data_IF_436661572111
#
_entry.id   IF_436661572111
#
_cell.length_a   1.000
_cell.length_b   1.000
_cell.length_c   1.000
_cell.angle_alpha   90.00
_cell.angle_beta   90.00
_cell.angle_gamma   90.00
#
_symmetry.space_group_name_H-M   'P 1'
#
loop_
_entity.id
_entity.type
_entity.pdbx_description
1 polymer ?
#
# COMPACT_ATOMS: atom_id res chain seq x y z
N UNK A 1 11.16 -9.17 19.66
CA UNK A 1 10.05 -8.17 19.25
C UNK A 1 10.43 -7.58 17.72
N UNK A 2 9.25 -7.51 16.70
CA UNK A 2 9.39 -7.14 15.29
C UNK A 2 10.56 -6.06 15.13
N UNK A 3 10.81 -6.01 14.13
CA UNK A 3 11.78 -4.76 14.10
C UNK A 3 10.77 -3.72 13.26
N UNK A 4 9.90 -3.52 12.91
CA UNK A 4 8.78 -2.87 12.44
C UNK A 4 8.91 -1.48 13.01
N UNK A 5 9.15 -1.33 14.46
CA UNK A 5 9.54 -0.90 15.47
C UNK A 5 10.63 0.08 15.43
N UNK A 6 11.59 -0.50 14.70
CA UNK A 6 13.26 0.36 14.62
C UNK A 6 13.04 0.78 13.36
N UNK A 7 12.03 0.37 12.29
CA UNK A 7 11.90 0.89 10.89
C UNK A 7 11.32 2.57 10.86
N UNK A 8 10.65 2.64 12.33
CA UNK A 8 9.95 4.16 12.23
C UNK A 8 10.39 4.81 13.06
N UNK A 9 11.64 4.48 13.17
CA UNK A 9 12.64 5.39 14.26
C UNK A 9 14.10 5.64 13.60
N UNK A 10 13.78 4.78 12.70
CA UNK A 10 15.30 4.87 11.66
C UNK A 10 15.01 6.27 10.53
N UNK A 11 14.62 7.61 10.91
CA UNK A 11 15.50 8.54 10.13
C UNK A 11 16.66 8.73 9.71
N UNK A 12 17.43 8.75 8.39
CA UNK A 12 18.52 8.68 8.08
C UNK A 12 19.18 9.77 8.80
N UNK A 13 19.13 10.34 9.40
CA UNK A 13 19.88 11.10 10.36
C UNK A 13 20.15 10.58 11.69
N UNK A 14 19.88 9.54 11.90
CA UNK A 14 19.69 9.09 13.40
C UNK A 14 20.64 7.69 13.06
N UNK A 15 21.50 7.59 14.31
CA UNK A 15 21.93 5.77 14.81
C UNK A 15 21.56 4.92 14.74
N UNK A 16 21.68 4.24 13.77
CA UNK A 16 20.71 2.29 14.34
C UNK A 16 20.69 2.19 15.58
N UNK A 17 19.43 1.88 16.27
CA UNK A 17 19.21 2.03 17.80
C UNK A 17 20.13 1.55 17.93
N UNK A 18 20.50 1.67 19.25
CA UNK A 18 20.89 0.37 20.06
C UNK A 18 20.66 -0.89 20.61
N UNK A 19 19.08 -1.23 20.14
CA UNK A 19 18.44 -2.78 20.21
C UNK A 19 18.75 -3.05 19.30
N UNK A 20 19.70 -3.31 17.91
CA UNK A 20 20.09 -3.58 16.97
C UNK A 20 21.24 -4.47 17.68
N UNK A 21 20.83 -6.14 18.24
CA UNK A 21 21.75 -6.40 18.35
C UNK A 21 22.61 -7.18 17.36
N UNK A 22 23.79 -7.36 17.58
CA UNK A 22 24.70 -8.51 16.49
C UNK A 22 24.11 -9.49 16.98
N UNK A 23 23.13 -10.71 15.89
CA UNK A 23 22.68 -11.63 15.89
C UNK A 23 23.01 -12.16 14.53
N UNK A 24 22.99 -13.80 15.01
CA UNK A 24 23.04 -14.59 13.61
C UNK A 24 21.56 -15.52 13.50
N UNK A 25 20.34 -14.94 13.62
CA UNK A 25 19.76 -15.55 13.99
C UNK A 25 18.63 -14.63 13.91
N UNK A 26 17.52 -14.87 12.90
CA UNK A 26 15.87 -14.45 13.06
C UNK A 26 14.89 -14.77 13.60
N UNK A 27 14.10 -14.33 14.42
CA UNK A 27 12.88 -15.26 14.89
C UNK A 27 11.83 -14.49 14.46
N UNK A 28 10.57 -15.29 13.18
CA UNK A 28 9.66 -15.11 13.32
C UNK A 28 7.97 -15.62 13.97
N UNK A 29 7.38 -14.99 14.04
CA UNK A 29 6.39 -16.46 14.31
C UNK A 29 4.76 -15.95 13.63
N UNK A 30 3.90 -16.57 13.78
CA UNK A 30 2.60 -16.38 12.62
C UNK A 30 1.75 -17.33 12.35
N UNK A 31 0.46 -17.16 11.76
CA UNK A 31 -0.26 -17.98 11.26
C UNK A 31 -0.15 -18.90 9.87
N UNK A 32 -1.10 -19.33 9.37
CA UNK A 32 -0.96 -19.95 7.89
C UNK A 32 -1.59 -18.74 7.51
N UNK A 33 -1.00 -18.51 6.09
CA UNK A 33 -1.60 -17.42 5.47
C UNK A 33 -1.00 -15.74 5.86
N UNK A 34 -0.19 -15.71 6.81
CA UNK A 34 0.43 -14.36 6.73
C UNK A 34 1.54 -14.36 6.48
N UNK A 35 1.05 -13.11 6.47
CA UNK A 35 3.11 -12.35 5.72
C UNK A 35 3.77 -11.82 7.16
N UNK A 36 4.92 -11.97 7.18
CA UNK A 36 5.25 -11.83 8.12
C UNK A 36 6.94 -11.09 7.79
N UNK A 37 7.07 -9.98 8.54
CA UNK A 37 8.02 -9.07 7.88
C UNK A 37 9.70 -9.11 9.17
N UNK A 38 10.70 -9.19 8.48
CA UNK A 38 12.33 -9.32 9.19
C UNK A 38 12.85 -8.34 8.41
N UNK A 39 13.81 -7.60 9.37
CA UNK A 39 14.98 -6.73 8.68
C UNK A 39 16.26 -6.97 9.54
N UNK A 40 17.68 -6.98 8.57
CA UNK A 40 18.59 -7.39 8.91
C UNK A 40 19.69 -6.26 8.07
N UNK A 41 20.74 -6.15 9.42
CA UNK A 41 21.67 -5.42 8.30
C UNK A 41 23.09 -5.87 8.38
N UNK A 42 23.80 -5.68 6.93
CA UNK A 42 25.07 -6.36 6.74
C UNK A 42 25.64 -5.08 7.20
N UNK A 43 26.87 -4.95 7.75
CA UNK A 43 27.92 -3.79 8.38
C UNK A 43 29.40 -4.44 7.74
N UNK A 44 29.39 -3.52 6.42
CA UNK A 44 30.85 -3.67 6.22
C UNK A 44 31.92 -2.64 6.58
N UNK A 45 32.90 -3.85 7.32
CA UNK A 45 34.32 -3.42 8.11
C UNK A 45 35.56 -2.47 6.90
N UNK A 46 35.17 -3.29 5.77
CA UNK A 46 35.49 -3.14 4.57
C UNK A 46 34.63 -3.02 3.24
N UNK A 47 35.13 -2.11 2.27
CA UNK A 47 33.99 -2.53 1.15
C UNK A 47 33.66 -3.78 0.61
N UNK A 48 32.29 -4.30 0.88
CA UNK A 48 32.00 -5.90 0.37
C UNK A 48 31.48 -5.38 -1.37
N UNK A 49 31.86 -6.21 -2.35
CA UNK A 49 32.00 -5.81 -3.82
C UNK A 49 30.63 -7.17 -4.21
N UNK A 50 29.51 -6.76 -4.94
CA UNK A 50 28.74 -7.47 -5.55
C UNK A 50 28.24 -8.54 -4.51
N UNK A 51 27.27 -8.09 -3.42
CA UNK A 51 26.95 -9.00 -2.46
C UNK A 51 25.49 -9.38 -2.98
N UNK A 52 25.83 -10.95 -2.89
CA UNK A 52 24.03 -11.24 -3.32
C UNK A 52 23.73 -12.15 -2.00
N UNK A 53 22.28 -11.91 -1.67
CA UNK A 53 21.76 -12.59 -0.28
C UNK A 53 21.10 -14.01 -1.06
N UNK A 54 21.15 -14.85 -0.79
CA UNK A 54 19.93 -16.52 -1.15
C UNK A 54 19.79 -16.76 0.28
N UNK A 55 18.40 -17.17 -0.24
CA UNK A 55 17.76 -17.29 0.74
C UNK A 55 17.48 -19.21 0.65
N UNK A 56 17.67 -20.24 1.49
CA UNK A 56 17.93 -21.63 0.90
C UNK A 56 16.37 -22.22 1.32
N UNK A 57 15.35 -23.01 0.61
CA UNK A 57 13.94 -23.23 0.90
C UNK A 57 13.74 -23.57 2.25
N UNK A 58 12.40 -22.98 3.13
CA UNK A 58 12.29 -23.33 4.54
C UNK A 58 11.61 -24.27 4.77
N UNK A 59 12.36 -25.22 5.67
CA UNK A 59 12.03 -26.15 6.11
C UNK A 59 11.38 -26.74 7.55
N UNK A 60 10.47 -27.57 7.35
CA UNK A 60 10.30 -28.12 9.43
C UNK A 60 9.16 -29.24 8.76
N UNK A 61 8.74 -29.94 10.12
CA UNK A 61 7.86 -31.25 10.27
C UNK A 61 7.55 -32.31 8.85
N UNK A 62 9.20 -32.24 8.57
CA UNK A 62 9.53 -32.97 6.90
C UNK A 62 8.40 -32.38 5.36
N UNK A 63 8.07 -30.92 5.84
CA UNK A 63 8.14 -30.37 4.91
C UNK A 63 8.76 -28.97 4.37
N UNK A 64 8.23 -28.51 2.90
CA UNK A 64 9.39 -27.72 2.33
C UNK A 64 8.62 -26.81 1.78
N UNK A 65 8.65 -25.62 1.81
CA UNK A 65 7.95 -24.60 1.66
C UNK A 65 8.06 -24.42 0.05
N UNK A 66 7.21 -23.76 -0.97
CA UNK A 66 7.54 -22.94 -1.68
C UNK A 66 8.59 -21.56 -1.62
N UNK A 67 9.30 -21.57 -3.45
CA UNK A 67 10.47 -20.95 -3.19
C UNK A 67 10.08 -19.38 -2.97
N UNK A 68 8.91 -19.39 -3.75
CA UNK A 68 8.52 -17.94 -3.35
C UNK A 68 7.78 -16.96 -2.11
N UNK A 69 7.38 -18.33 -1.30
CA UNK A 69 7.62 -18.33 0.42
C UNK A 69 8.35 -17.04 0.95
N UNK A 70 9.22 -16.38 0.09
CA UNK A 70 10.64 -15.53 1.00
C UNK A 70 10.72 -14.20 -0.48
N UNK A 71 10.78 -13.26 0.10
CA UNK A 71 10.55 -12.19 -0.64
C UNK A 71 12.37 -11.35 -0.28
N UNK A 72 13.09 -11.24 -0.43
CA UNK A 72 14.02 -10.06 0.14
C UNK A 72 14.32 -8.87 -0.60
N UNK A 73 14.83 -7.79 -0.03
CA UNK A 73 14.53 -6.42 -0.60
C UNK A 73 15.44 -6.07 -0.16
N UNK A 74 16.09 -5.08 -0.75
CA UNK A 74 17.06 -3.65 0.25
C UNK A 74 16.01 -2.44 0.14
N UNK A 75 16.57 -2.39 1.65
CA UNK A 75 15.91 -0.74 2.34
C UNK A 75 16.63 0.52 1.57
N UNK A 76 15.51 1.01 0.83
CA UNK A 76 16.35 2.03 0.19
C UNK A 76 16.00 3.25 0.50
N UNK A 77 16.89 3.98 0.71
CA UNK A 77 16.66 5.45 0.93
C UNK A 77 15.54 6.40 -0.31
N UNK A 78 14.58 6.82 -0.10
CA UNK A 78 13.65 7.84 -0.59
C UNK A 78 13.52 9.13 0.03
N UNK A 79 13.73 10.52 -0.81
CA UNK A 79 13.16 11.69 -0.54
C UNK A 79 11.99 12.30 -0.08
N UNK A 80 11.38 11.99 0.60
CA UNK A 80 10.03 12.41 1.02
C UNK A 80 9.79 13.95 1.39
N UNK A 81 8.67 14.72 0.37
CA UNK A 81 8.49 15.94 0.72
C UNK A 81 7.77 16.40 1.55
N UNK A 82 7.82 16.64 2.87
CA UNK A 82 6.46 17.46 3.45
C UNK A 82 5.81 18.80 2.59
N UNK A 83 5.00 19.01 3.35
CA UNK A 83 4.03 19.79 2.71
C UNK A 83 4.76 21.22 3.37
N UNK A 84 5.25 21.39 4.29
CA UNK A 84 5.49 22.39 4.73
C UNK A 84 7.47 22.63 5.38
N UNK A 85 7.75 21.55 4.69
CA UNK A 85 9.59 21.61 4.96
C UNK A 85 10.33 20.78 3.71
N UNK A 86 11.71 20.93 3.72
CA UNK A 86 12.65 20.70 3.19
C UNK A 86 12.58 18.95 2.76
N UNK A 87 12.77 18.45 1.54
CA UNK A 87 12.75 16.86 1.66
C UNK A 87 13.57 16.45 2.71
N UNK A 88 13.07 15.36 3.13
CA UNK A 88 14.18 14.67 3.91
C UNK A 88 14.36 13.35 3.32
N UNK A 89 15.35 12.76 3.26
CA UNK A 89 16.07 11.02 3.10
C UNK A 89 15.11 10.03 4.10
N UNK A 90 14.10 9.05 3.20
CA UNK A 90 13.83 8.07 4.73
C UNK A 90 14.16 6.82 3.93
N UNK A 91 14.83 5.69 4.67
CA UNK A 91 14.58 4.60 4.22
C UNK A 91 13.42 3.62 4.43
N UNK A 92 12.51 4.46 3.44
CA UNK A 92 10.82 3.63 3.23
C UNK A 92 10.47 2.78 1.64
N UNK A 93 12.00 2.72 0.90
CA UNK A 93 11.94 2.14 -0.65
C UNK A 93 12.18 0.94 -0.38
N UNK A 94 11.48 -0.28 -0.70
CA UNK A 94 11.41 -1.59 -0.66
C UNK A 94 11.57 -2.15 -1.84
N UNK A 95 12.88 -2.34 -2.55
CA UNK A 95 13.58 -2.64 -4.28
C UNK A 95 14.15 -3.94 -4.18
N UNK A 96 14.35 -4.30 -5.27
CA UNK A 96 14.99 -5.97 -5.95
C UNK A 96 16.34 -5.21 -6.53
N UNK A 97 15.80 -4.27 -6.87
CA UNK A 97 17.11 -3.05 -7.99
C UNK A 97 17.84 -2.37 -7.20
N UNK A 98 19.00 -2.32 -6.57
CA UNK A 98 19.39 -1.05 -5.67
C UNK A 98 19.53 0.54 -6.89
N UNK A 99 19.49 0.02 -8.02
CA UNK A 99 19.17 1.26 -8.83
C UNK A 99 18.51 1.51 -9.77
N UNK A 100 17.27 1.19 -9.28
CA UNK A 100 16.23 1.51 -9.63
C UNK A 100 15.75 3.15 -9.55
N UNK A 101 16.44 3.43 -7.97
CA UNK A 101 16.27 5.08 -7.48
C UNK A 101 17.59 5.78 -7.44
N UNK A 102 17.54 6.24 -8.21
CA UNK A 102 19.20 7.29 -7.61
C UNK A 102 18.26 8.44 -6.82
N UNK A 103 19.06 9.14 -6.00
CA UNK A 103 18.68 10.35 -5.32
C UNK A 103 20.06 11.49 -6.19
N UNK A 104 19.38 12.54 -6.31
CA UNK A 104 20.54 13.96 -7.37
C UNK A 104 20.35 14.93 -6.47
N UNK A 105 21.37 15.52 -6.86
CA UNK A 105 21.19 17.16 -6.22
C UNK A 105 20.18 17.90 -7.27
N UNK A 106 19.44 18.84 -6.63
CA UNK A 106 17.92 19.29 -7.46
C UNK A 106 18.05 20.84 -6.99
N UNK A 107 19.24 21.36 -6.52
CA UNK A 107 19.41 22.57 -5.88
C UNK A 107 18.39 23.99 -6.95
N UNK A 108 17.82 24.54 -5.58
CA UNK A 108 16.97 25.82 -6.18
C UNK A 108 17.64 26.87 -5.87
N UNK A 109 17.43 28.23 -5.98
CA UNK A 109 17.88 29.65 -5.37
C UNK A 109 17.44 29.83 -3.70
N UNK A 110 16.10 28.84 -3.38
CA UNK A 110 15.69 28.77 -1.96
C UNK A 110 16.10 27.80 -1.43
N UNK A 111 16.88 26.67 -1.83
CA UNK A 111 17.10 25.70 -1.32
C UNK A 111 18.14 24.72 -1.99
N UNK A 112 20.07 25.11 -1.80
CA UNK A 112 20.75 24.79 -2.44
C UNK A 112 20.88 23.18 -2.55
N UNK A 113 20.84 22.97 -0.87
CA UNK A 113 20.99 21.56 -0.81
C UNK A 113 19.49 20.38 -1.13
N UNK A 114 18.94 21.11 -2.04
CA UNK A 114 18.18 19.81 -2.24
C UNK A 114 18.56 18.87 -3.36
N UNK A 115 17.63 17.74 -3.01
CA UNK A 115 17.72 16.83 -3.51
C UNK A 115 16.51 16.09 -4.27
N UNK A 116 16.47 15.29 -4.80
CA UNK A 116 15.29 14.64 -5.79
C UNK A 116 15.29 13.40 -6.25
N UNK A 117 14.55 12.53 -6.35
CA UNK A 117 14.47 11.13 -6.61
C UNK A 117 14.50 11.28 -8.03
N UNK A 118 15.19 9.99 -8.55
CA UNK A 118 15.46 9.65 -9.89
C UNK A 118 14.91 8.69 -10.42
N UNK A 119 13.88 8.10 -11.03
CA UNK A 119 13.95 6.72 -11.38
C UNK A 119 15.09 6.44 -12.73
N UNK A 120 15.46 5.28 -12.78
CA UNK A 120 16.85 5.42 -13.73
C UNK A 120 15.77 3.94 -14.52
N UNK A 121 15.77 4.09 -15.94
CA UNK A 121 15.49 3.37 -16.87
C UNK A 121 13.57 3.33 -16.67
N UNK A 122 13.32 1.96 -16.85
CA UNK A 122 11.67 1.46 -17.17
C UNK A 122 11.35 1.39 -15.65
N UNK A 123 10.11 2.18 -14.88
CA UNK A 123 9.55 2.17 -13.75
C UNK A 123 8.94 1.30 -13.46
N UNK A 124 9.93 -0.47 -13.66
CA UNK A 124 9.86 -1.42 -13.00
C UNK A 124 11.07 -2.28 -12.51
N UNK A 125 10.31 -2.42 -11.27
CA UNK A 125 11.68 -2.91 -10.04
C UNK A 125 11.85 -4.40 -10.64
N UNK A 126 13.74 -4.82 -10.35
CA UNK A 126 13.45 -6.15 -10.85
C UNK A 126 12.97 -7.47 -10.14
N UNK A 127 12.40 -8.71 -10.89
CA UNK A 127 11.81 -9.89 -9.96
C UNK A 127 12.09 -10.34 -9.28
N UNK A 128 13.39 -10.22 -9.04
CA UNK A 128 14.69 -10.97 -8.16
C UNK A 128 15.70 -10.04 -7.13
N UNK A 129 15.86 -10.17 -5.98
CA UNK A 129 16.68 -8.37 -5.39
C UNK A 129 18.51 -8.89 -6.27
N UNK A 130 18.62 -8.09 -6.76
CA UNK A 130 19.68 -7.86 -7.58
C UNK A 130 21.48 -7.77 -6.68
N UNK A 131 22.71 -8.13 -7.09
CA UNK A 131 23.53 -7.95 -6.25
C UNK A 131 24.16 -6.58 -6.20
N UNK A 132 24.27 -6.13 -4.68
CA UNK A 132 24.97 -4.56 -4.02
C UNK A 132 26.04 -4.65 -3.89
N UNK A 133 26.34 -3.18 -3.99
CA UNK A 133 27.69 -2.91 -3.07
C UNK A 133 27.98 -2.67 -1.98
N UNK A 134 28.15 -2.93 -0.78
CA UNK A 134 28.29 -2.93 0.32
C UNK A 134 29.39 -1.43 0.83
N UNK A 135 29.49 -0.62 0.76
CA UNK A 135 30.59 0.57 1.45
C UNK A 135 30.74 0.75 2.93
N UNK A 136 29.54 0.56 3.96
CA UNK A 136 29.48 0.95 4.92
C UNK A 136 28.60 -0.10 5.78
N UNK A 137 27.10 0.38 5.19
CA UNK A 137 26.09 -0.89 5.96
C UNK A 137 24.79 -0.82 5.05
N UNK A 138 23.87 -2.03 4.70
CA UNK A 138 22.92 -1.87 4.40
C UNK A 138 21.92 -2.49 4.72
N UNK A 139 20.72 -2.25 4.86
CA UNK A 139 19.93 -2.92 5.60
C UNK A 139 18.71 -3.85 4.19
N UNK A 140 18.55 -4.81 4.26
CA UNK A 140 17.91 -6.00 4.04
C UNK A 140 16.09 -6.19 4.72
N UNK A 141 15.30 -6.12 3.67
CA UNK A 141 13.74 -6.67 4.38
C UNK A 141 13.67 -7.65 4.09
N UNK A 142 13.15 -8.75 4.74
CA UNK A 142 12.64 -10.22 4.40
C UNK A 142 10.90 -10.15 4.59
N UNK A 143 10.80 -10.47 3.99
CA UNK A 143 8.84 -10.97 4.01
C UNK A 143 8.39 -12.21 3.64
N UNK A 144 8.60 -13.24 4.69
CA UNK A 144 8.06 -14.51 4.69
C UNK A 144 6.79 -14.69 4.66
N UNK A 145 6.12 -14.91 3.42
CA UNK A 145 4.54 -15.50 3.66
C UNK A 145 4.31 -17.22 3.96
N UNK A 146 3.50 -17.88 4.97
CA UNK A 146 3.60 -18.55 5.97
C UNK A 146 2.88 -19.31 4.64
N UNK A 147 2.42 -20.60 3.77
CA UNK A 147 1.99 -21.03 3.33
C UNK A 147 0.00 -21.53 3.86
N UNK A 148 -0.73 -21.34 3.31
CA UNK A 148 -1.93 -21.67 4.17
C UNK A 148 -2.39 -23.10 4.55
N UNK A 149 -1.70 -23.95 4.27
CA UNK A 149 -1.67 -25.31 4.84
C UNK A 149 -0.46 -26.01 5.67
N UNK A 150 0.36 -25.12 5.97
CA UNK A 150 1.17 -25.45 6.70
C UNK A 150 1.16 -26.17 8.09
N UNK A 151 1.75 -27.12 8.48
CA UNK A 151 1.36 -27.24 9.99
C UNK A 151 2.21 -26.94 10.92
N UNK A 152 1.36 -26.49 12.22
CA UNK A 152 2.25 -25.68 13.15
C UNK A 152 3.47 -26.46 13.55
N UNK A 153 4.43 -25.57 13.93
CA UNK A 153 5.91 -25.83 14.02
C UNK A 153 6.65 -24.86 13.96
N UNK A 154 7.90 -25.44 13.81
CA UNK A 154 9.36 -24.39 14.00
C UNK A 154 9.77 -25.06 12.48
N UNK A 155 9.61 -23.52 11.34
CA UNK A 155 10.32 -24.19 10.25
C UNK A 155 11.64 -22.77 10.07
N UNK A 156 12.51 -23.61 9.20
CA UNK A 156 13.84 -23.14 9.25
C UNK A 156 14.60 -22.86 8.24
N UNK A 157 15.25 -22.28 7.73
CA UNK A 157 16.14 -22.09 6.87
C UNK A 157 17.19 -20.97 7.14
N UNK A 158 18.35 -20.90 5.93
CA UNK A 158 19.69 -20.13 5.75
C UNK A 158 19.59 -19.23 4.81
N UNK A 159 19.48 -17.88 5.21
CA UNK A 159 20.26 -17.35 4.84
C UNK A 159 21.41 -16.55 4.18
N UNK A 160 21.90 -16.75 3.46
CA UNK A 160 23.38 -16.49 2.84
C UNK A 160 23.80 -15.01 2.22
N UNK A 161 25.05 -15.00 2.59
CA UNK A 161 24.76 -13.29 2.53
C UNK A 161 26.62 -13.77 2.01
N UNK A 162 26.88 -13.33 0.45
CA UNK A 162 27.95 -13.89 -0.36
C UNK A 162 28.36 -12.67 -0.96
N UNK A 163 29.24 -11.73 -0.50
CA UNK A 163 30.38 -10.71 -1.45
C UNK A 163 31.25 -11.55 -2.51
N UNK A 164 31.65 -10.93 -3.23
CA UNK A 164 32.93 -11.50 -4.02
C UNK A 164 34.25 -11.24 -3.83
N UNK A 165 34.17 -10.71 -2.40
CA UNK A 165 35.20 -10.30 -2.22
C UNK A 165 35.68 -10.22 -0.63
N UNK A 166 34.91 -11.39 -0.57
CA UNK A 166 35.22 -11.91 1.11
C UNK A 166 34.43 -12.84 1.19
N UNK A 167 35.16 -13.65 2.44
CA UNK A 167 34.15 -14.67 2.87
C UNK A 167 32.79 -14.69 3.35
N UNK A 168 31.68 -15.91 2.79
CA UNK A 168 30.30 -15.87 3.12
C UNK A 168 29.99 -15.77 4.42
N UNK A 169 29.04 -15.46 5.05
CA UNK A 169 28.41 -15.43 6.33
C UNK A 169 27.03 -15.91 6.37
N UNK A 170 26.33 -16.27 6.91
CA UNK A 170 24.97 -16.87 7.36
C UNK A 170 24.27 -15.93 8.30
N UNK A 171 23.01 -16.04 8.57
CA UNK A 171 21.84 -15.76 9.26
C UNK A 171 21.06 -17.07 9.17
N UNK A 172 20.47 -17.60 10.04
CA UNK A 172 19.31 -18.57 10.37
C UNK A 172 18.02 -17.61 10.66
N UNK A 173 17.25 -18.02 9.53
CA UNK A 173 15.78 -17.76 9.72
C UNK A 173 14.90 -18.81 10.34
N UNK A 174 13.92 -18.64 11.48
CA UNK A 174 13.91 -19.33 12.22
C UNK A 174 11.89 -18.92 12.31
N UNK A 175 10.85 -19.44 11.59
CA UNK A 175 9.66 -19.18 11.72
C UNK A 175 8.72 -20.21 12.42
N UNK A 176 7.92 -19.78 13.54
CA UNK A 176 7.15 -20.61 14.31
C UNK A 176 5.90 -20.34 14.08
N UNK A 177 5.26 -21.58 13.33
CA UNK A 177 4.04 -21.33 12.75
C UNK A 177 2.77 -21.81 13.97
N UNK A 178 1.73 -21.20 14.25
CA UNK A 178 1.12 -21.08 15.64
C UNK A 178 0.00 -22.23 14.97
N UNK A 179 -0.72 -22.93 16.64
CA UNK A 179 -1.41 -24.04 16.32
C UNK A 179 -3.19 -24.00 15.97
N UNK A 180 -3.27 -22.71 15.53
CA UNK A 180 -4.75 -21.39 14.85
C UNK A 180 -4.18 -21.03 13.92
N UNK A 181 -5.40 -20.79 13.35
CA UNK A 181 -5.98 -20.01 12.27
C UNK A 181 -6.53 -18.58 12.72
N UNK A 182 -6.22 -17.39 12.29
CA UNK A 182 -6.96 -16.23 11.85
C UNK A 182 -8.22 -16.41 11.58
N UNK A 183 -9.11 -15.68 12.12
CA UNK A 183 -10.58 -15.97 12.22
C UNK A 183 -10.59 -14.55 10.90
N UNK A 184 -11.47 -14.47 9.70
CA UNK A 184 -11.99 -13.67 9.53
C UNK A 184 -12.00 -12.08 10.10
N UNK A 185 -11.63 -10.86 9.60
CA UNK A 185 -11.33 -9.53 10.66
C UNK A 185 -12.89 -9.22 10.49
N UNK A 186 -13.78 -8.75 11.88
CA UNK A 186 -14.91 -8.18 11.66
C UNK A 186 -15.50 -6.75 10.89
N UNK A 187 -14.34 -6.61 10.55
CA UNK A 187 -14.42 -5.30 9.83
C UNK A 187 -13.33 -5.52 8.34
N UNK A 188 -14.04 -4.22 7.29
CA UNK A 188 -13.48 -4.41 6.14
C UNK A 188 -12.45 -2.73 6.81
N UNK A 189 -11.48 -3.60 6.17
CA UNK A 189 -10.18 -2.74 5.76
C UNK A 189 -9.92 -2.01 4.77
N UNK A 190 -10.30 -0.50 4.66
CA UNK A 190 -10.26 0.24 3.85
C UNK A 190 -8.58 1.25 3.67
N UNK A 191 -8.06 2.32 2.72
CA UNK A 191 -7.77 2.73 2.61
C UNK A 191 -7.68 4.48 1.68
N UNK A 192 -7.21 5.41 1.79
CA UNK A 192 -7.23 6.03 0.61
C UNK A 192 -6.39 5.56 -0.89
N UNK A 193 -6.75 5.29 -1.85
CA UNK A 193 -6.39 4.96 -3.04
C UNK A 193 -6.35 5.93 -3.82
N UNK A 194 -6.28 7.18 -4.15
CA UNK A 194 -6.16 8.15 -4.91
C UNK A 194 -5.52 8.06 -6.58
N UNK A 195 -6.39 7.28 -6.93
CA UNK A 195 -6.00 6.57 -8.57
C UNK A 195 -7.04 6.61 -9.49
N UNK A 196 -6.96 6.87 -10.44
CA UNK A 196 -7.93 6.72 -11.61
C UNK A 196 -7.80 5.59 -12.44
N UNK A 197 -8.82 4.85 -12.92
CA UNK A 197 -8.39 4.40 -13.99
C UNK A 197 -8.34 5.25 -15.49
N UNK A 198 -7.70 4.48 -16.48
CA UNK A 198 -7.38 5.27 -17.51
C UNK A 198 -6.99 4.11 -18.72
N UNK A 199 -7.65 3.87 -19.89
CA UNK A 199 -7.63 3.08 -21.14
C UNK A 199 -6.12 2.94 -21.05
N UNK A 200 -5.72 1.59 -21.56
CA UNK A 200 -4.17 1.48 -21.57
C UNK A 200 -3.39 1.85 -22.83
N UNK A 201 -4.34 2.65 -23.39
CA UNK A 201 -3.44 3.58 -24.95
C UNK A 201 -3.70 4.89 -24.39
N UNK A 202 -3.83 5.32 -23.80
CA UNK A 202 -3.87 6.65 -22.92
C UNK A 202 -2.48 6.89 -22.36
N UNK A 203 -1.61 7.82 -23.09
CA UNK A 203 -0.41 8.08 -22.75
C UNK A 203 -0.63 9.12 -21.18
N UNK A 204 -1.80 9.78 -20.85
CA UNK A 204 -2.07 10.18 -19.70
C UNK A 204 -1.97 9.62 -18.09
N UNK A 205 -1.82 8.14 -18.04
CA UNK A 205 -1.45 7.20 -17.17
C UNK A 205 0.21 7.44 -16.79
N UNK A 206 0.73 8.46 -17.69
CA UNK A 206 2.31 8.38 -17.29
C UNK A 206 2.79 9.72 -16.81
N UNK A 207 1.25 10.87 -17.19
CA UNK A 207 1.48 11.91 -16.69
C UNK A 207 0.89 12.85 -15.77
N UNK A 208 -0.14 11.91 -15.29
CA UNK A 208 -1.19 12.69 -14.24
C UNK A 208 -0.92 14.02 -13.49
N UNK A 209 -1.59 14.68 -14.06
CA UNK A 209 -1.24 16.35 -14.11
C UNK A 209 -1.75 16.68 -12.16
N UNK A 210 -2.81 15.95 -12.21
CA UNK A 210 -3.41 16.21 -10.69
C UNK A 210 -2.50 15.74 -9.70
N UNK A 211 -2.36 16.84 -8.79
CA UNK A 211 -1.47 16.63 -7.54
C UNK A 211 -1.23 15.58 -6.84
N UNK A 212 -2.67 14.97 -6.68
CA UNK A 212 -3.16 13.50 -5.81
C UNK A 212 -3.76 12.31 -6.30
N UNK A 213 -3.25 12.78 -7.50
CA UNK A 213 -4.01 10.97 -8.07
C UNK A 213 -3.29 10.73 -8.82
N UNK A 214 -3.19 9.48 -8.77
CA UNK A 214 -1.98 8.16 -9.89
C UNK A 214 -3.28 7.92 -10.74
N UNK A 215 -2.94 8.27 -12.20
CA UNK A 215 -3.87 7.54 -12.95
C UNK A 215 -2.79 6.44 -13.64
N UNK A 216 -3.45 5.55 -13.61
CA UNK A 216 -3.03 3.81 -13.49
C UNK A 216 -3.57 3.08 -14.52
N UNK A 217 -3.08 2.71 -15.56
CA UNK A 217 -4.04 1.36 -16.54
C UNK A 217 -4.78 0.53 -15.98
N UNK A 218 -5.22 -0.51 -16.39
CA UNK A 218 -6.43 -1.88 -15.94
C UNK A 218 -5.49 -2.52 -15.75
N UNK A 219 -4.21 -3.31 -15.64
CA UNK A 219 -3.27 -4.35 -15.53
C UNK A 219 -2.62 -3.85 -14.02
N UNK A 220 -2.24 -2.36 -14.14
CA UNK A 220 -1.71 -2.22 -12.61
C UNK A 220 -2.82 -1.80 -11.50
N UNK A 221 -4.31 -1.65 -11.97
CA UNK A 221 -5.11 -1.09 -11.16
C UNK A 221 -5.10 -3.08 -10.24
N UNK A 222 -5.73 -3.95 -11.12
CA UNK A 222 -5.52 -5.38 -10.35
C UNK A 222 -4.42 -5.83 -10.02
N UNK A 223 -3.27 -5.45 -10.25
CA UNK A 223 -1.81 -5.84 -9.56
C UNK A 223 -2.08 -5.03 -8.01
N UNK A 224 -1.95 -3.90 -8.14
CA UNK A 224 -2.44 -3.64 -7.00
C UNK A 224 -3.57 -3.65 -5.96
N UNK A 225 -4.28 -3.72 -6.00
CA UNK A 225 -5.79 -4.43 -5.61
C UNK A 225 -5.29 -5.69 -4.89
N UNK A 226 -4.73 -6.82 -6.16
CA UNK A 226 -4.48 -7.89 -5.60
C UNK A 226 -3.22 -8.39 -4.33
N UNK A 227 -2.82 -7.14 -4.52
CA UNK A 227 -1.23 -7.10 -3.54
C UNK A 227 -2.13 -6.77 -2.04
N UNK A 228 -3.03 -5.43 -2.02
CA UNK A 228 -3.79 -5.02 -0.74
C UNK A 228 -4.82 -6.46 -0.53
N UNK A 229 -5.33 -7.13 -1.43
CA UNK A 229 -5.99 -8.29 -0.68
C UNK A 229 -5.00 -9.52 -0.02
N UNK A 230 -3.90 -9.93 -0.60
CA UNK A 230 -2.76 -10.57 0.17
C UNK A 230 -2.08 -9.95 1.50
N UNK A 231 -2.40 -8.76 1.69
CA UNK A 231 -1.65 -8.18 2.63
C UNK A 231 -3.36 -7.71 3.53
N UNK A 232 -4.25 -8.15 3.63
CA UNK A 232 -5.57 -8.22 4.45
C UNK A 232 -6.28 -6.97 4.45
N UNK A 233 -5.93 -5.87 3.36
CA UNK A 233 -6.77 -4.70 2.88
C UNK A 233 -7.78 -4.94 1.76
N UNK A 234 -9.07 -5.36 2.00
CA UNK A 234 -10.32 -6.05 1.18
C UNK A 234 -10.97 -4.47 0.56
N UNK A 235 -10.19 -3.56 0.95
CA UNK A 235 -11.94 -2.51 0.35
C UNK A 235 -10.82 -1.26 0.16
N UNK A 236 -10.37 -1.48 -0.61
CA UNK A 236 -9.60 0.49 -1.28
C UNK A 236 -10.86 1.01 -1.44
N UNK A 237 -10.88 2.32 -0.90
CA UNK A 237 -11.77 3.86 -2.01
C UNK A 237 -11.75 3.62 -3.17
N UNK A 238 -12.70 4.52 -3.38
CA UNK A 238 -12.83 5.23 -5.25
C UNK A 238 -12.98 6.10 -5.23
N UNK A 239 -12.14 6.63 -5.86
CA UNK A 239 -11.94 8.41 -6.58
C UNK A 239 -13.09 8.69 -7.57
N UNK A 240 -13.64 7.83 -8.22
CA UNK A 240 -14.86 8.26 -9.42
C UNK A 240 -15.60 7.48 -9.19
N UNK A 241 -17.03 7.98 -8.80
CA UNK A 241 -18.04 7.75 -8.25
C UNK A 241 -19.47 7.67 -9.55
N UNK A 242 -20.62 8.06 -8.96
CA UNK A 242 -21.51 8.10 -9.65
C UNK A 242 -21.43 9.35 -10.30
N UNK A 243 -21.96 10.26 -11.30
CA UNK A 243 -22.32 11.47 -11.74
C UNK A 243 -23.43 11.55 -12.20
N UNK A 244 -23.76 13.11 -11.91
CA UNK A 244 -25.29 13.39 -12.45
C UNK A 244 -24.60 14.54 -13.70
N UNK A 245 -25.19 13.88 -14.95
CA UNK A 245 -25.33 14.86 -16.18
C UNK A 245 -26.37 16.10 -15.76
N UNK A 246 -25.58 16.90 -16.98
CA UNK A 246 -26.09 18.26 -17.07
C UNK A 246 -27.84 18.23 -17.12
N UNK A 247 -28.52 16.67 -17.24
CA UNK A 247 -29.74 16.50 -17.49
C UNK A 247 -30.65 16.04 -16.57
N UNK A 248 -29.74 15.88 -15.58
CA UNK A 248 -30.64 15.32 -13.92
C UNK A 248 -29.97 13.66 -13.77
N UNK A 249 -29.93 12.81 -14.80
CA UNK A 249 -30.11 11.93 -15.37
C UNK A 249 -28.43 11.33 -14.52
N UNK A 250 -28.14 10.07 -14.12
CA UNK A 250 -26.93 9.56 -13.21
C UNK A 250 -26.12 8.73 -14.09
N UNK A 251 -25.15 9.11 -13.76
CA UNK A 251 -23.62 8.02 -14.87
C UNK A 251 -23.13 7.28 -13.71
N UNK A 252 -23.28 5.89 -14.13
CA UNK A 252 -22.78 4.82 -13.45
C UNK A 252 -21.65 4.34 -14.15
N UNK A 253 -21.39 4.35 -15.89
CA UNK A 253 -20.46 3.88 -16.90
C UNK A 253 -19.15 3.54 -16.13
N UNK A 254 -18.85 4.97 -15.25
CA UNK A 254 -16.89 4.77 -15.00
C UNK A 254 -16.97 4.18 -13.89
N UNK A 255 -18.13 4.25 -12.68
CA UNK A 255 -18.09 3.40 -11.50
C UNK A 255 -18.05 1.48 -11.81
N UNK A 256 -18.88 1.28 -12.52
CA UNK A 256 -19.69 0.18 -13.41
C UNK A 256 -18.27 -0.12 -14.02
N UNK A 257 -16.93 0.06 -14.85
CA UNK A 257 -15.90 -0.10 -15.50
C UNK A 257 -14.80 -0.85 -14.14
N UNK A 258 -14.79 0.21 -13.06
CA UNK A 258 -13.90 0.19 -11.96
C UNK A 258 -14.59 -0.86 -11.14
N UNK A 259 -15.54 -1.31 -10.97
CA UNK A 259 -16.16 -2.32 -10.52
C UNK A 259 -15.89 -3.43 -10.88
N UNK A 260 -15.97 -3.63 -11.99
CA UNK A 260 -14.92 -4.63 -13.21
C UNK A 260 -13.85 -5.49 -12.92
N UNK A 261 -13.52 -4.39 -13.17
CA UNK A 261 -11.78 -4.36 -12.71
C UNK A 261 -11.19 -4.97 -11.35
N UNK A 262 -12.25 -4.70 -10.25
CA UNK A 262 -12.09 -4.94 -9.21
C UNK A 262 -12.24 -6.01 -8.86
N UNK A 263 -13.53 -6.53 -9.68
CA UNK A 263 -13.77 -8.36 -9.33
C UNK A 263 -12.99 -9.22 -10.22
N UNK A 264 -12.16 -8.67 -10.84
CA UNK A 264 -11.27 -9.19 -11.98
C UNK A 264 -9.87 -9.67 -10.79
N UNK A 265 -10.20 -8.30 -10.17
CA UNK A 265 -8.90 -8.67 -9.04
C UNK A 265 -9.47 -9.14 -8.05
N UNK A 266 -10.45 -9.48 -7.49
CA UNK A 266 -10.95 -10.27 -6.31
C UNK A 266 -11.66 -9.36 -5.55
N UNK A 267 -12.03 -8.30 -5.69
CA UNK A 267 -13.07 -7.17 -4.60
C UNK A 267 -14.03 -7.73 -5.47
N UNK A 268 -14.89 -8.43 -5.09
CA UNK A 268 -16.39 -8.19 -5.76
C UNK A 268 -17.43 -8.09 -4.96
N UNK A 269 -18.90 -8.06 -5.28
CA UNK A 269 -19.74 -7.82 -4.77
C UNK A 269 -19.87 -8.66 -3.33
N UNK A 270 -20.57 -7.79 -2.26
CA UNK A 270 -20.68 -7.65 -1.36
C UNK A 270 -19.96 -6.94 -0.37
N UNK A 271 -19.04 -6.26 -0.45
CA UNK A 271 -18.04 -4.84 0.37
C UNK A 271 -19.32 -4.04 0.34
N UNK A 272 -18.74 -3.23 1.44
CA UNK A 272 -18.84 -1.86 1.13
C UNK A 272 -18.55 -1.12 -0.08
N UNK A 273 -19.24 0.30 -0.54
CA UNK A 273 -18.60 1.14 -1.50
C UNK A 273 -18.17 2.49 -0.75
N UNK A 274 -17.00 2.40 -1.00
CA UNK A 274 -16.56 4.11 -0.47
C UNK A 274 -15.95 5.31 -1.49
N UNK A 275 -16.82 6.16 -1.49
CA UNK A 275 -16.66 6.87 -2.89
C UNK A 275 -16.38 7.67 -2.24
N UNK A 276 -15.07 8.62 -3.00
CA UNK A 276 -14.65 9.99 -3.10
C UNK A 276 -15.03 10.66 -3.66
N UNK A 277 -16.12 10.87 -4.56
CA UNK A 277 -16.67 11.30 -5.73
C UNK A 277 -18.04 10.72 -5.93
N UNK A 278 -19.14 11.27 -5.77
CA UNK A 278 -20.17 10.70 -5.98
C UNK A 278 -21.69 11.84 -6.27
N UNK A 279 -22.79 11.18 -6.77
CA UNK A 279 -23.83 12.05 -6.80
C UNK A 279 -24.68 12.72 -5.83
N UNK A 280 -25.04 13.88 -5.20
CA UNK A 280 -24.95 14.28 -4.19
C UNK A 280 -24.19 14.61 -2.81
N UNK A 281 -22.78 14.61 -3.13
CA UNK A 281 -21.23 15.00 -2.68
C UNK A 281 -22.21 16.03 -1.39
N UNK A 282 -22.00 15.91 0.07
CA UNK A 282 -21.63 16.79 0.68
C UNK A 282 -21.29 18.05 0.52
N UNK A 283 -22.30 19.28 1.04
CA UNK A 283 -21.95 20.53 0.50
C UNK A 283 -21.76 21.58 2.11
N UNK A 284 -21.11 22.36 2.19
CA UNK A 284 -20.55 23.06 3.64
C UNK A 284 -21.55 24.45 3.36
N UNK A 285 -23.06 24.05 3.16
CA UNK A 285 -23.85 24.99 3.47
C UNK A 285 -25.22 24.42 3.81
N UNK A 286 -26.26 25.77 4.51
CA UNK A 286 -27.64 24.71 4.65
C UNK A 286 -28.28 24.87 3.43
N UNK A 287 -29.07 23.54 3.29
CA UNK A 287 -29.98 23.48 2.31
C UNK A 287 -31.76 24.01 2.41
N UNK A 288 -32.39 24.32 1.27
CA UNK A 288 -33.74 24.37 1.33
C UNK A 288 -34.19 23.58 0.92
N UNK A 289 -35.67 23.19 1.64
CA UNK A 289 -36.28 21.71 1.45
C UNK A 289 -36.62 20.94 0.21
N UNK A 290 -36.49 22.14 -0.87
CA UNK A 290 -36.15 21.20 -1.95
C UNK A 290 -35.28 21.37 -2.12
N UNK A 291 -33.77 21.53 -2.40
CA UNK A 291 -32.30 20.43 -2.26
C UNK A 291 -32.32 19.75 -1.56
N UNK A 292 -32.88 19.35 -0.24
CA UNK A 292 -32.55 17.90 0.89
C UNK A 292 -33.60 17.10 0.33
N UNK A 293 -34.91 17.73 -0.27
CA UNK A 293 -35.66 16.54 -1.09
C UNK A 293 -35.46 15.91 -2.70
N UNK A 294 -34.75 16.59 -3.33
CA UNK A 294 -34.05 16.33 -4.61
C UNK A 294 -32.69 15.13 -3.89
N UNK A 295 -31.97 15.65 -3.60
CA UNK A 295 -30.67 15.17 -2.75
C UNK A 295 -31.25 13.84 -2.32
N UNK A 296 -32.02 13.25 -1.40
CA UNK A 296 -32.45 12.53 -1.03
C UNK A 296 -33.04 11.59 -2.05
N UNK A 297 -33.26 11.82 -2.90
CA UNK A 297 -33.93 11.31 -3.88
C UNK A 297 -32.88 10.84 -4.82
N UNK A 298 -32.25 11.34 -5.00
CA UNK A 298 -30.61 10.64 -5.67
C UNK A 298 -30.01 10.23 -5.25
N UNK A 299 -29.75 10.24 -3.96
CA UNK A 299 -29.50 9.16 -2.85
C UNK A 299 -30.21 7.71 -3.25
N UNK A 300 -31.26 7.93 -2.74
CA UNK A 300 -32.10 6.81 -3.34
C UNK A 300 -31.86 6.09 -4.58
N UNK A 301 -32.03 6.63 -5.60
CA UNK A 301 -31.53 6.00 -6.84
C UNK A 301 -30.05 5.02 -7.31
N UNK A 302 -29.05 5.52 -6.19
CA UNK A 302 -27.96 5.33 -6.30
C UNK A 302 -27.77 4.20 -5.26
N UNK A 303 -28.57 4.34 -4.23
CA UNK A 303 -28.10 2.98 -3.51
C UNK A 303 -29.23 1.59 -3.82
N UNK A 304 -30.48 2.50 -4.68
CA UNK A 304 -31.13 1.33 -5.12
C UNK A 304 -30.40 0.56 -6.32
N UNK A 305 -29.47 0.98 -7.11
CA UNK A 305 -28.24 0.67 -8.15
C UNK A 305 -27.81 -0.21 -7.27
N UNK A 306 -26.76 -0.04 -5.74
CA UNK A 306 -26.48 -0.40 -5.34
C UNK A 306 -26.05 -1.42 -5.11
N UNK A 307 -27.45 -1.84 -4.41
CA UNK A 307 -27.93 -3.19 -3.89
C UNK A 307 -28.72 -3.95 -4.96
N UNK A 308 -29.09 -3.36 -6.53
CA UNK A 308 -29.23 -4.16 -7.41
C UNK A 308 -27.76 -4.99 -7.91
N UNK A 309 -27.00 -4.34 -7.69
CA UNK A 309 -25.19 -4.58 -8.31
C UNK A 309 -24.51 -5.08 -7.18
N UNK A 310 -24.78 -5.38 -5.94
CA UNK A 310 -24.91 -6.36 -5.12
C UNK A 310 -23.89 -5.72 -4.02
N UNK A 311 -23.74 -4.11 -3.70
CA UNK A 311 -23.35 -3.31 -2.93
C UNK A 311 -24.20 -2.70 -2.14
N UNK A 312 -24.44 -3.74 -0.99
CA UNK A 312 -25.77 -3.11 0.40
C UNK A 312 -25.47 -1.85 0.34
N UNK A 313 -24.41 -1.41 0.98
CA UNK A 313 -23.62 -0.27 1.81
C UNK A 313 -23.15 1.12 0.95
N UNK A 314 -23.54 1.99 1.06
CA UNK A 314 -22.74 2.96 0.25
C UNK A 314 -22.69 3.98 0.72
N UNK A 315 -21.26 4.62 0.57
CA UNK A 315 -20.64 5.85 2.03
C UNK A 315 -20.20 6.84 0.64
N UNK A 316 -20.45 8.11 1.29
CA UNK A 316 -20.12 9.24 0.73
C UNK A 316 -18.95 9.91 1.54
N UNK A 317 -18.34 10.41 0.73
CA UNK A 317 -17.29 11.23 1.50
C UNK A 317 -17.72 12.78 2.38
N UNK A 318 -17.20 13.18 3.31
CA UNK A 318 -17.82 14.38 3.93
C UNK A 318 -16.66 15.04 3.40
N UNK A 319 -16.77 16.73 3.63
CA UNK A 319 -16.00 17.69 3.65
C UNK A 319 -14.46 17.08 4.16
N UNK A 320 -13.08 17.22 3.55
CA UNK A 320 -11.83 16.57 4.21
C UNK A 320 -11.78 17.65 5.20
N UNK A 321 -11.20 17.12 6.21
CA UNK A 321 -10.58 17.73 7.35
C UNK A 321 -11.75 18.93 7.73
N UNK A 322 -13.11 18.85 7.62
CA UNK A 322 -14.07 19.67 8.12
C UNK A 322 -14.11 19.62 9.87
N UNK A 323 -13.81 20.86 10.20
CA UNK A 323 -14.09 21.28 11.78
C UNK A 323 -15.01 22.41 12.03
N UNK A 324 -15.60 22.97 12.90
CA UNK A 324 -16.40 23.92 14.01
C UNK A 324 -17.48 23.64 12.63
N UNK A 325 -17.80 25.56 12.28
CA UNK A 325 -18.62 25.64 11.50
C UNK A 325 -18.70 25.04 9.87
N UNK A 326 -18.07 24.79 9.76
CA UNK A 326 -18.41 24.03 8.31
C UNK A 326 -18.93 22.07 8.42
N UNK A 327 -18.11 21.89 9.67
CA UNK A 327 -18.85 20.45 9.48
C UNK A 327 -20.36 20.66 9.70
N UNK A 328 -20.52 21.97 10.68
CA UNK A 328 -22.27 22.20 11.19
C UNK A 328 -22.79 22.74 9.87
N UNK A 329 -22.44 23.52 8.74
CA UNK A 329 -22.62 23.29 7.63
C UNK A 329 -22.90 22.21 7.03
N UNK A 330 -22.50 21.27 7.01
CA UNK A 330 -22.13 19.94 6.09
C UNK A 330 -23.72 18.90 6.57
N UNK A 331 -24.05 19.62 7.32
CA UNK A 331 -25.26 18.53 8.83
C UNK A 331 -26.50 18.78 7.90
N UNK A 332 -26.80 19.49 6.82
CA UNK A 332 -28.05 19.16 6.34
C UNK A 332 -27.94 18.25 4.69
N UNK A 333 -26.62 18.02 4.57
CA UNK A 333 -26.16 17.29 2.63
C UNK A 333 -26.24 15.84 3.95
N UNK A 334 -25.31 15.61 5.00
CA UNK A 334 -25.21 14.38 5.28
C UNK A 334 -26.42 13.82 6.20
N UNK A 335 -27.56 14.43 6.67
CA UNK A 335 -28.55 14.28 6.99
C UNK A 335 -29.65 13.47 5.90
N UNK A 336 -29.95 14.43 4.61
CA UNK A 336 -29.98 13.93 3.56
C UNK A 336 -29.96 12.98 2.62
N UNK A 337 -28.52 12.34 3.01
CA UNK A 337 -27.94 11.49 2.26
C UNK A 337 -28.60 10.33 3.08
N UNK A 338 -28.28 10.49 4.89
CA UNK A 338 -28.82 9.48 5.59
C UNK A 338 -30.03 8.90 5.10
N UNK A 339 -31.05 9.71 5.04
CA UNK A 339 -32.48 9.78 4.94
C UNK A 339 -32.57 9.41 3.38
N UNK A 340 -31.88 9.24 2.67
CA UNK A 340 -32.00 8.43 1.61
C UNK A 340 -31.09 6.78 1.53
N UNK A 341 -31.22 6.46 2.46
CA UNK A 341 -30.38 5.68 3.02
C UNK A 341 -28.73 5.08 2.49
N UNK A 342 -28.17 6.04 2.80
CA UNK A 342 -26.55 6.36 2.50
C UNK A 342 -26.13 6.31 3.56
N UNK A 343 -24.52 6.67 3.78
CA UNK A 343 -23.64 6.70 4.95
C UNK A 343 -22.48 7.50 4.55
N UNK A 344 -22.23 8.44 5.79
CA UNK A 344 -21.48 9.34 5.30
C UNK A 344 -19.96 8.64 6.08
N UNK A 345 -18.73 9.15 5.63
CA UNK A 345 -17.48 8.55 6.67
C UNK A 345 -16.84 9.91 6.28
#
# INVERSE_FOLDING_TARGET
>A
RSPLIAMSVLMPAEPLPSVCKETREIKLSGCRGQYEPASFVVTAAKPLETVRIEVEPIKGNDEQWPEDAVDVRIVKEYHVRSSAGPAVAMPMLLVHDPGFLAIEPAPTAENPEAMKNVARGELRDAPELQAVDIVNRTQFWITVHIPDHTDPGTYRTTVRILPANSEPTSLELVVEVYPFDLQAPMFEYSIYYPVRLVDDESEDWRTGQWSNLAWINKQQYIAECRNMLAHGLSNPNIYDGVHERPDGTLDYSKLEEILAVREEAGIGPGVSLYTMSAAAEPVARTLTDEEKAERIETVRKVMAWGKQAGYPDLYWTAQDEAWGEWLAAERDSMEAIHDGGGKVF
#
